data_IF_009694912568
#
_entry.id   IF_009694912568
#
_cell.length_a   1.000
_cell.length_b   1.000
_cell.length_c   1.000
_cell.angle_alpha   90.00
_cell.angle_beta   90.00
_cell.angle_gamma   90.00
#
_symmetry.space_group_name_H-M   'P 1'
#
loop_
_entity.id
_entity.type
_entity.pdbx_description
1 polymer ?
#
# COMPACT_ATOMS: atom_id res chain seq x y z
N UNK A 1 8.47 -6.16 -12.21
CA UNK A 1 9.91 -5.38 -11.72
C UNK A 1 9.18 -4.23 -12.57
N UNK A 2 8.78 -2.89 -11.71
CA UNK A 2 8.44 -1.81 -12.40
C UNK A 2 9.92 -0.80 -12.82
N UNK A 3 9.81 0.01 -13.91
CA UNK A 3 10.51 0.79 -14.79
C UNK A 3 11.27 1.57 -13.78
N UNK A 4 12.71 1.94 -13.88
CA UNK A 4 13.15 3.10 -13.20
C UNK A 4 12.61 4.49 -13.84
N UNK A 5 12.06 5.39 -12.98
CA UNK A 5 11.79 6.72 -13.64
C UNK A 5 12.79 7.24 -14.60
N UNK A 6 14.11 7.09 -14.76
CA UNK A 6 14.70 7.83 -15.99
C UNK A 6 14.72 6.66 -17.53
N UNK A 7 13.65 5.52 -17.21
CA UNK A 7 13.89 4.65 -18.14
C UNK A 7 12.22 4.71 -18.77
N UNK A 8 11.27 5.32 -18.88
CA UNK A 8 10.33 6.00 -19.30
C UNK A 8 10.69 5.88 -20.58
N UNK A 9 9.39 5.18 -21.65
CA UNK A 9 9.94 5.15 -22.93
C UNK A 9 9.35 6.73 -23.47
N UNK A 10 10.40 7.16 -24.44
CA UNK A 10 9.56 8.28 -24.96
C UNK A 10 8.36 7.82 -26.27
N UNK A 11 8.24 6.89 -26.77
CA UNK A 11 7.17 6.59 -27.64
C UNK A 11 5.63 6.80 -26.27
N UNK A 12 4.85 7.77 -27.28
CA UNK A 12 3.64 7.77 -26.72
C UNK A 12 2.54 6.74 -26.60
N UNK A 13 2.69 5.46 -26.91
CA UNK A 13 1.82 4.17 -27.78
C UNK A 13 2.30 3.65 -26.21
N UNK A 14 3.78 3.87 -25.80
CA UNK A 14 4.24 2.88 -24.56
C UNK A 14 3.92 3.10 -23.63
N UNK A 15 4.43 4.95 -23.64
CA UNK A 15 3.89 5.42 -22.16
C UNK A 15 2.39 4.71 -22.35
N UNK A 16 1.43 5.34 -23.19
CA UNK A 16 -0.21 4.98 -22.88
C UNK A 16 -0.26 2.99 -22.19
N UNK A 17 0.62 2.33 -23.05
CA UNK A 17 0.43 1.06 -22.47
C UNK A 17 0.83 1.04 -20.78
N UNK A 18 1.85 1.79 -20.37
CA UNK A 18 2.07 1.40 -19.02
C UNK A 18 1.20 2.30 -18.01
N UNK A 19 0.18 2.99 -18.48
CA UNK A 19 -0.59 3.70 -18.03
C UNK A 19 -1.68 2.99 -17.76
N UNK A 20 -2.03 2.62 -19.45
CA UNK A 20 -3.06 1.18 -18.70
C UNK A 20 -2.75 0.58 -17.86
N UNK A 21 -1.64 -0.49 -18.01
CA UNK A 21 -1.40 -1.77 -16.94
C UNK A 21 -1.66 -0.87 -15.61
N UNK A 22 -1.12 0.19 -15.43
CA UNK A 22 -1.07 0.87 -13.83
C UNK A 22 -2.56 1.49 -13.59
N UNK A 23 -3.48 1.58 -14.31
CA UNK A 23 -5.03 1.74 -14.17
C UNK A 23 -5.67 0.44 -13.91
N UNK A 24 -5.49 -0.54 -14.69
CA UNK A 24 -6.16 -1.87 -14.59
C UNK A 24 -5.44 -2.39 -13.22
N UNK A 25 -4.38 -2.67 -12.69
CA UNK A 25 -3.24 -3.10 -11.21
C UNK A 25 -4.41 -1.85 -10.28
N UNK A 26 -4.24 -0.82 -10.45
CA UNK A 26 -5.44 0.04 -9.18
C UNK A 26 -6.38 -0.66 -9.27
N UNK A 27 -6.97 -0.73 -10.19
CA UNK A 27 -8.96 -1.03 -10.13
C UNK A 27 -9.08 -2.76 -9.70
N UNK A 28 -7.77 -3.63 -10.12
CA UNK A 28 -7.95 -5.10 -9.30
C UNK A 28 -7.72 -4.48 -7.83
N UNK A 29 -6.11 -3.82 -7.85
CA UNK A 29 -6.35 -3.47 -6.27
C UNK A 29 -7.46 -2.98 -4.96
N UNK A 30 -8.23 -1.92 -5.86
CA UNK A 30 -9.66 -1.62 -5.38
C UNK A 30 -10.71 -3.07 -4.97
N UNK A 31 -10.97 -3.54 -6.04
CA UNK A 31 -11.80 -4.55 -6.24
C UNK A 31 -10.93 -5.78 -4.70
N UNK A 32 -10.29 -5.89 -5.01
CA UNK A 32 -9.35 -7.75 -3.92
C UNK A 32 -9.94 -6.61 -2.69
N UNK A 33 -8.94 -5.36 -2.68
CA UNK A 33 -9.05 -4.57 -1.04
C UNK A 33 -10.64 -4.74 -0.63
N UNK A 34 -11.07 -4.23 -1.78
CA UNK A 34 -12.68 -3.93 -1.54
C UNK A 34 -13.76 -5.52 -0.92
N UNK A 35 -13.36 -6.21 -1.72
CA UNK A 35 -14.24 -7.61 -1.28
C UNK A 35 -13.41 -8.42 -0.97
N UNK A 36 -12.66 -8.95 -0.82
CA UNK A 36 -11.59 -10.07 -0.21
C UNK A 36 -10.18 -9.35 0.40
N UNK A 37 -10.53 -8.40 1.49
CA UNK A 37 -9.33 -7.75 2.11
C UNK A 37 -9.07 -8.80 2.86
N UNK A 38 -9.26 -9.42 3.73
CA UNK A 38 -8.58 -11.11 4.41
C UNK A 38 -7.56 -11.88 3.30
N UNK A 39 -7.92 -11.97 2.03
CA UNK A 39 -6.66 -13.09 1.46
C UNK A 39 -5.80 -11.93 0.51
N UNK A 40 -5.85 -11.11 0.86
CA UNK A 40 -4.60 -9.40 -0.12
C UNK A 40 -3.84 -9.63 0.67
N UNK A 41 -2.49 -9.63 -0.22
CA UNK A 41 -1.10 -9.67 0.59
C UNK A 41 -0.27 -8.51 -0.41
N UNK A 42 0.19 -7.95 0.04
CA UNK A 42 1.21 -6.96 -0.68
C UNK A 42 2.43 -7.67 -1.47
N UNK A 43 2.43 -7.48 -2.63
CA UNK A 43 3.30 -8.12 -3.25
C UNK A 43 4.85 -7.23 -3.28
N UNK A 44 5.74 -7.62 -2.09
CA UNK A 44 7.11 -7.59 -2.36
C UNK A 44 7.97 -8.24 -3.26
N UNK A 45 8.78 -7.70 -3.49
CA UNK A 45 10.20 -8.15 -4.03
C UNK A 45 10.91 -9.40 -3.08
N UNK A 46 10.73 -10.82 -3.40
CA UNK A 46 11.70 -11.92 -3.24
C UNK A 46 12.97 -11.43 -2.88
N UNK A 47 13.55 -11.78 -2.16
CA UNK A 47 15.59 -11.71 -2.03
C UNK A 47 15.73 -13.27 -2.18
N UNK A 48 16.98 -13.48 -2.06
CA UNK A 48 17.99 -14.64 -2.69
C UNK A 48 17.84 -15.39 -1.36
N UNK A 49 17.86 -15.48 -0.08
CA UNK A 49 17.58 -15.62 0.68
C UNK A 49 16.34 -16.07 1.47
N UNK A 50 15.09 -16.21 0.27
CA UNK A 50 14.16 -16.57 0.44
C UNK A 50 13.13 -15.13 0.97
N UNK A 51 13.48 -14.33 2.03
CA UNK A 51 12.79 -13.33 2.19
C UNK A 51 12.02 -12.52 1.25
N UNK A 52 11.57 -11.58 1.96
CA UNK A 52 10.34 -10.47 1.24
C UNK A 52 11.48 -8.92 1.38
N UNK A 53 11.72 -7.92 0.86
CA UNK A 53 12.26 -6.82 0.41
C UNK A 53 10.66 -6.02 0.62
N UNK A 54 10.72 -5.46 2.03
CA UNK A 54 9.46 -4.47 2.06
C UNK A 54 10.01 -2.88 1.30
N UNK A 55 10.95 -2.59 1.68
CA UNK A 55 11.87 -0.93 1.81
C UNK A 55 10.57 -0.21 0.71
N UNK A 56 11.27 -0.13 -0.30
CA UNK A 56 10.15 0.27 -1.64
C UNK A 56 8.89 0.72 -1.42
N UNK A 57 8.34 -0.38 -0.90
CA UNK A 57 6.97 -0.58 -0.82
C UNK A 57 6.12 0.07 0.03
N UNK A 58 7.05 -0.49 1.51
CA UNK A 58 6.51 0.70 2.54
C UNK A 58 6.58 1.94 2.46
N UNK A 59 8.03 2.58 2.10
CA UNK A 59 8.39 3.61 2.00
C UNK A 59 7.25 4.61 0.67
N UNK A 60 6.92 4.20 -0.15
CA UNK A 60 6.05 4.45 -1.14
C UNK A 60 4.70 4.63 -0.63
N UNK A 61 4.02 3.40 -0.05
CA UNK A 61 2.78 4.00 0.60
C UNK A 61 2.89 4.60 2.31
N UNK A 62 3.89 5.24 2.36
CA UNK A 62 3.80 6.07 3.31
C UNK A 62 4.08 7.61 2.89
N UNK A 63 4.76 8.05 1.90
CA UNK A 63 4.96 8.94 0.86
C UNK A 63 3.35 9.31 0.40
N UNK A 64 2.89 8.25 -0.06
CA UNK A 64 1.63 8.36 -0.51
C UNK A 64 0.71 9.27 0.76
N UNK A 65 0.26 8.60 1.72
CA UNK A 65 -0.18 9.57 2.69
C UNK A 65 -0.27 11.04 2.91
N UNK A 66 1.39 11.82 2.69
CA UNK A 66 1.18 12.78 2.23
C UNK A 66 0.59 13.91 1.60
N UNK A 67 -0.12 12.64 0.16
CA UNK A 67 -1.10 13.55 -0.14
C UNK A 67 -2.09 14.29 0.31
N UNK A 68 -2.71 13.52 1.01
CA UNK A 68 -4.32 13.40 1.66
C UNK A 68 -3.51 13.83 3.40
N UNK A 69 -2.87 14.67 3.66
CA UNK A 69 -2.14 14.48 5.38
C UNK A 69 -3.30 14.91 6.26
N UNK A 70 -4.26 15.45 5.98
CA UNK A 70 -5.39 15.84 6.93
C UNK A 70 -6.25 14.76 7.06
N UNK A 71 -6.42 13.46 6.17
CA UNK A 71 -7.39 12.44 5.77
C UNK A 71 -6.58 11.35 7.00
N UNK A 72 -5.30 11.40 6.74
CA UNK A 72 -4.37 10.55 7.17
C UNK A 72 -4.12 11.09 8.96
N UNK A 73 -3.53 11.60 9.11
CA UNK A 73 -3.52 12.63 10.81
C UNK A 73 -3.94 11.46 11.80
N UNK A 74 -5.07 10.73 12.27
CA UNK A 74 -5.56 9.67 12.41
C UNK A 74 -4.87 8.88 12.75
N UNK A 75 -4.64 8.06 11.80
CA UNK A 75 -3.80 6.57 11.21
C UNK A 75 -3.07 6.96 11.92
N UNK A 76 -1.57 8.37 10.95
CA UNK A 76 -0.33 8.58 11.57
C UNK A 76 0.24 8.67 12.65
N UNK A 77 -0.87 9.40 13.87
CA UNK A 77 -0.64 9.44 14.96
C UNK A 77 -0.74 8.20 15.93
N UNK A 78 -1.34 7.58 15.45
CA UNK A 78 -2.45 6.82 16.07
C UNK A 78 -3.33 7.69 16.97
N UNK A 79 -4.54 6.92 16.87
CA UNK A 79 -5.86 6.74 16.96
C UNK A 79 -6.59 6.40 18.30
N UNK A 80 -7.12 6.41 19.01
CA UNK A 80 -7.80 5.74 20.44
C UNK A 80 -8.72 4.66 19.93
N UNK A 81 -9.27 4.93 19.07
CA UNK A 81 -10.45 3.66 18.48
C UNK A 81 -9.51 2.65 17.57
N UNK A 82 -8.29 2.54 16.90
CA UNK A 82 -7.52 2.38 16.36
C UNK A 82 -5.97 1.27 16.86
N UNK A 83 -5.53 2.03 17.94
CA UNK A 83 -4.45 1.96 18.32
C UNK A 83 -3.51 2.07 17.11
N UNK A 84 -1.72 1.75 16.96
CA UNK A 84 -1.17 2.42 16.24
C UNK A 84 -1.09 1.12 15.05
N UNK A 85 -2.29 1.44 14.41
CA UNK A 85 -2.49 0.10 13.31
C UNK A 85 -1.31 0.16 12.58
N UNK A 86 -0.66 1.85 11.69
CA UNK A 86 0.26 1.85 10.98
C UNK A 86 1.79 1.08 11.05
N UNK A 87 2.17 1.10 12.61
CA UNK A 87 2.84 0.05 13.35
C UNK A 87 3.70 -0.78 12.09
N UNK A 88 2.87 -1.72 11.99
CA UNK A 88 3.62 -2.78 11.13
C UNK A 88 4.18 -2.55 9.60
N UNK A 89 3.52 -1.52 8.97
CA UNK A 89 4.50 -0.51 7.88
C UNK A 89 5.48 0.03 7.90
N UNK A 90 5.35 1.06 9.60
CA UNK A 90 6.45 2.01 9.12
C UNK A 90 7.72 1.08 10.13
N UNK A 91 7.55 -0.15 10.38
CA UNK A 91 8.90 -0.79 11.19
C UNK A 91 9.72 -1.17 10.11
N UNK A 92 9.04 -1.27 8.85
CA UNK A 92 9.93 -2.28 7.77
C UNK A 92 9.90 -0.97 6.98
N UNK A 93 10.68 0.73 7.18
CA UNK A 93 11.17 1.37 6.56
C UNK A 93 12.58 1.49 6.45
N UNK A 94 13.15 0.42 7.52
CA UNK A 94 14.83 0.43 7.49
C UNK A 94 15.52 -0.46 5.96
N UNK A 95 16.57 0.25 5.62
CA UNK A 95 16.79 -0.09 4.66
C UNK A 95 17.37 -1.65 4.89
N UNK A 96 17.50 -2.55 5.94
CA UNK A 96 17.88 -3.57 6.24
C UNK A 96 16.59 -4.72 6.49
N UNK A 97 15.66 -3.83 6.38
CA UNK A 97 14.55 -4.68 6.84
C UNK A 97 13.82 -5.94 6.09
N UNK A 98 13.87 -7.22 6.34
CA UNK A 98 13.29 -8.17 5.90
C UNK A 98 12.42 -8.81 6.46
N UNK A 99 11.37 -9.29 6.05
CA UNK A 99 10.15 -9.91 6.09
C UNK A 99 10.36 -11.72 5.58
N UNK A 100 9.78 -12.11 6.91
CA UNK A 100 8.98 -13.32 6.65
C UNK A 100 7.67 -13.56 6.24
N UNK A 101 7.51 -14.76 6.26
CA UNK A 101 5.64 -14.84 5.29
C UNK A 101 4.36 -14.26 6.41
N UNK A 102 5.24 -14.30 8.13
CA UNK A 102 4.18 -13.71 9.30
C UNK A 102 4.88 -12.15 8.89
N UNK A 103 5.41 -11.53 8.98
CA UNK A 103 5.92 -9.74 8.30
C UNK A 103 4.75 -9.58 7.77
N UNK A 104 4.79 -10.28 6.24
CA UNK A 104 4.01 -10.07 5.28
C UNK A 104 2.53 -10.18 5.53
N UNK A 105 2.21 -10.99 6.26
CA UNK A 105 0.72 -11.10 7.31
C UNK A 105 0.51 -9.77 8.01
N UNK A 106 1.31 -9.35 8.69
CA UNK A 106 1.13 -8.58 9.95
C UNK A 106 0.87 -6.86 9.01
N UNK A 107 1.56 -6.79 7.53
CA UNK A 107 1.93 -5.65 6.56
C UNK A 107 0.35 -5.88 6.32
N UNK A 108 -0.31 -7.09 5.61
CA UNK A 108 -1.41 -6.93 5.22
C UNK A 108 -2.45 -6.72 6.06
N UNK A 109 -2.70 -7.47 7.17
CA UNK A 109 -3.87 -6.89 8.33
C UNK A 109 -3.67 -5.55 8.89
N UNK A 110 -2.30 -4.28 8.64
CA UNK A 110 -2.39 -3.10 8.83
C UNK A 110 -2.96 -3.04 7.83
N UNK A 111 -3.04 -2.87 6.31
CA UNK A 111 -3.60 -1.98 5.70
C UNK A 111 -4.84 -2.01 5.41
N UNK A 112 -6.01 -3.49 5.83
CA UNK A 112 -6.98 -4.23 5.99
C UNK A 112 -7.83 -3.06 6.94
N UNK A 113 -6.80 -2.88 8.08
CA UNK A 113 -7.44 -2.05 9.69
C UNK A 113 -7.47 -0.88 8.88
N UNK A 114 -6.72 -0.50 8.41
CA UNK A 114 -6.77 0.97 7.91
C UNK A 114 -7.96 1.26 6.93
N UNK A 115 -7.91 0.32 6.03
CA UNK A 115 -9.07 0.39 5.21
C UNK A 115 -10.47 0.41 5.56
N UNK A 116 -10.37 -0.47 6.84
CA UNK A 116 -11.55 -0.60 8.02
C UNK A 116 -12.18 0.70 8.48
N UNK A 117 -10.86 1.63 8.90
CA UNK A 117 -11.08 2.70 9.69
C UNK A 117 -11.79 3.80 8.69
N UNK A 118 -11.28 3.76 7.58
CA UNK A 118 -11.73 4.82 6.28
C UNK A 118 -13.10 4.52 5.71
N UNK A 119 -13.75 3.32 5.78
CA UNK A 119 -14.28 2.79 4.65
C UNK A 119 -15.77 3.20 5.10
N UNK A 120 -16.54 3.46 6.84
CA UNK A 120 -17.39 3.85 7.10
C UNK A 120 -17.61 5.47 6.83
N UNK A 121 -16.30 5.82 7.09
CA UNK A 121 -16.29 7.98 6.29
C UNK A 121 -16.86 7.73 5.21
N UNK A 122 -15.91 7.18 3.93
CA UNK A 122 -16.69 7.16 2.82
C UNK A 122 -18.22 7.01 2.35
N UNK A 123 -18.80 6.15 2.98
CA UNK A 123 -20.27 5.57 3.00
C UNK A 123 -20.95 6.99 3.58
N UNK A 124 -20.54 7.45 4.56
CA UNK A 124 -21.01 9.03 5.27
C UNK A 124 -21.35 10.04 4.08
N UNK A 125 -19.87 10.35 4.01
CA UNK A 125 -19.60 11.56 2.77
C UNK A 125 -19.84 11.30 1.69
N UNK A 126 -20.61 10.52 1.11
CA UNK A 126 -21.44 9.59 0.08
C UNK A 126 -23.07 9.77 0.13
N UNK A 127 -23.01 10.12 1.66
CA UNK A 127 -24.50 10.71 1.61
C UNK A 127 -25.10 11.98 2.27
N UNK A 128 -24.09 12.84 1.50
CA UNK A 128 -23.98 14.50 2.06
C UNK A 128 -24.12 15.18 0.31
#
# INVERSE_FOLDING_TARGET
MSPRPDSLPSDPAELQRIVLAFEAENAELRVYVGETPETWRPRFARRNDGSFDPFHWSIAFLLATGYATRLWRPVLRGHAATSDIIAPIRDTTGVNSRLDDAGVAAVAKAVVAIRSYFMPQRVRAARI
#
